data_IF_506180614453
#
_entry.id   IF_506180614453
#
_cell.length_a   1.000
_cell.length_b   1.000
_cell.length_c   1.000
_cell.angle_alpha   90.00
_cell.angle_beta   90.00
_cell.angle_gamma   90.00
#
_symmetry.space_group_name_H-M   'P 1'
#
loop_
_entity.id
_entity.type
_entity.pdbx_description
1 polymer ?
#
# COMPACT_ATOMS: atom_id res chain seq x y z
N UNK A 1 4.36 -3.91 26.91
CA UNK A 1 3.96 -3.74 25.42
C UNK A 1 3.22 -1.94 25.20
N UNK A 2 3.82 -1.68 24.64
CA UNK A 2 3.89 -0.08 24.77
C UNK A 2 2.39 0.11 23.49
N UNK A 3 1.25 0.57 24.53
CA UNK A 3 -0.14 0.43 23.98
C UNK A 3 0.00 1.95 22.92
N UNK A 4 0.94 2.77 22.76
CA UNK A 4 0.56 2.96 21.75
C UNK A 4 1.30 3.21 20.33
N UNK A 5 2.49 1.48 19.83
CA UNK A 5 2.18 1.18 19.06
C UNK A 5 1.10 0.40 18.15
N UNK A 6 0.31 0.02 18.45
CA UNK A 6 -0.59 0.01 17.76
C UNK A 6 -1.71 1.54 17.57
N UNK A 7 -1.75 2.11 17.93
CA UNK A 7 -2.13 2.83 17.94
C UNK A 7 -0.81 3.93 16.40
N UNK A 8 -0.11 3.92 16.60
CA UNK A 8 0.63 4.46 15.48
C UNK A 8 0.53 3.69 14.06
N UNK A 9 0.54 2.39 14.37
CA UNK A 9 0.72 1.89 13.04
C UNK A 9 -0.94 1.43 12.45
N UNK A 10 -1.83 1.09 13.50
CA UNK A 10 -3.27 2.00 12.78
C UNK A 10 -3.28 3.09 12.22
N UNK A 11 -3.24 4.18 12.31
CA UNK A 11 -3.28 5.47 12.39
C UNK A 11 -2.24 5.86 11.43
N UNK A 12 -0.93 5.06 11.36
CA UNK A 12 0.72 5.68 10.86
C UNK A 12 0.65 6.15 9.03
N UNK A 13 1.50 7.11 8.89
CA UNK A 13 1.55 7.28 7.47
C UNK A 13 2.18 6.01 6.34
N UNK A 14 2.68 5.16 7.34
CA UNK A 14 3.58 3.85 7.05
C UNK A 14 2.81 2.30 6.95
N UNK A 15 1.70 2.61 7.46
CA UNK A 15 0.72 1.31 7.16
C UNK A 15 0.21 1.88 5.90
N UNK A 16 -1.01 2.75 5.88
CA UNK A 16 -1.20 3.18 4.69
C UNK A 16 -0.61 3.80 3.56
N UNK A 17 0.57 3.75 3.80
CA UNK A 17 1.38 3.69 2.32
C UNK A 17 1.38 1.79 1.71
N UNK A 18 2.20 1.26 2.99
CA UNK A 18 2.28 -0.01 2.91
C UNK A 18 1.04 -1.14 2.02
N UNK A 19 0.36 -0.68 2.95
CA UNK A 19 -1.26 -1.23 2.16
C UNK A 19 -2.31 -0.77 0.49
N UNK A 20 -1.30 0.57 0.90
CA UNK A 20 -1.40 0.83 -0.94
C UNK A 20 -1.30 -0.24 -1.89
N UNK A 21 -2.23 -0.17 -3.48
CA UNK A 21 -1.58 -0.94 -4.30
C UNK A 21 -0.96 -0.01 -5.39
N UNK A 22 -0.03 0.92 -4.66
CA UNK A 22 0.90 1.95 -6.11
C UNK A 22 1.71 0.72 -6.75
N UNK A 23 2.28 1.59 -8.20
CA UNK A 23 2.25 1.03 -9.25
C UNK A 23 3.72 0.26 -9.09
N UNK A 24 4.34 0.60 -8.45
CA UNK A 24 5.85 -0.08 -7.59
C UNK A 24 5.64 -0.97 -6.48
N UNK A 25 4.40 -1.50 -5.81
CA UNK A 25 3.92 -1.90 -4.72
C UNK A 25 4.26 -3.46 -5.08
N UNK A 26 4.60 -4.23 -3.94
CA UNK A 26 4.96 -5.65 -4.14
C UNK A 26 3.46 -6.37 -4.22
N UNK A 27 2.18 -5.70 -3.46
CA UNK A 27 1.11 -6.24 -3.51
C UNK A 27 0.33 -5.93 -4.75
N UNK A 28 0.41 -4.70 -5.56
CA UNK A 28 0.51 -4.58 -7.01
C UNK A 28 0.35 -5.54 -8.01
N UNK A 29 1.90 -5.65 -7.86
CA UNK A 29 2.51 -7.22 -8.46
C UNK A 29 1.57 -8.50 -8.57
N UNK A 30 1.26 -8.70 -7.56
CA UNK A 30 0.84 -9.97 -6.77
C UNK A 30 -0.58 -9.98 -7.50
N UNK A 31 -1.58 -8.99 -7.41
CA UNK A 31 -2.41 -8.42 -8.18
C UNK A 31 -2.34 -8.70 -9.41
N UNK A 32 -1.69 -8.05 -10.51
CA UNK A 32 -1.29 -8.31 -10.91
C UNK A 32 -1.15 -9.89 -11.96
N UNK A 33 -0.79 -10.64 -11.02
CA UNK A 33 -0.38 -12.14 -11.33
C UNK A 33 -1.97 -12.60 -12.15
N UNK A 34 -1.69 -13.69 -12.85
CA UNK A 34 -2.68 -14.91 -13.35
C UNK A 34 -2.79 -15.85 -12.88
N UNK A 35 -3.48 -15.72 -11.38
CA UNK A 35 -3.66 -16.59 -10.19
C UNK A 35 -5.02 -16.85 -9.65
N UNK A 36 -5.56 -17.84 -9.18
CA UNK A 36 -6.75 -17.76 -8.49
C UNK A 36 -6.90 -16.94 -7.36
N UNK A 37 -8.32 -16.25 -6.82
CA UNK A 37 -8.54 -15.60 -5.88
C UNK A 37 -8.30 -15.78 -4.38
N UNK A 38 -8.15 -17.25 -4.07
CA UNK A 38 -7.48 -17.75 -3.05
C UNK A 38 -6.49 -18.07 -3.38
N UNK A 39 -5.40 -18.21 -4.06
CA UNK A 39 -4.12 -18.05 -3.70
C UNK A 39 -3.55 -16.41 -3.91
N UNK A 40 -4.51 -15.72 -4.31
CA UNK A 40 -4.22 -14.51 -3.88
C UNK A 40 -3.96 -13.54 -2.67
N UNK A 41 -5.22 -14.10 -1.77
CA UNK A 41 -5.22 -14.28 -0.84
C UNK A 41 -4.67 -15.09 0.46
N UNK A 42 -3.98 -15.96 0.03
CA UNK A 42 -2.94 -17.13 0.89
C UNK A 42 -2.11 -16.15 0.85
N UNK A 43 -1.36 -16.00 -0.58
CA UNK A 43 -0.04 -14.85 -0.46
C UNK A 43 0.08 -13.76 0.08
N UNK A 44 -0.72 -12.92 0.00
CA UNK A 44 -1.03 -12.10 0.95
C UNK A 44 -0.91 -12.19 2.12
N UNK A 45 -1.48 -13.37 3.18
CA UNK A 45 -1.53 -13.49 4.30
C UNK A 45 0.14 -14.11 4.62
N UNK A 46 0.80 -15.08 3.51
CA UNK A 46 2.10 -15.33 4.01
C UNK A 46 2.72 -14.34 4.25
N UNK A 47 2.88 -13.14 3.07
CA UNK A 47 3.53 -11.92 3.09
C UNK A 47 3.45 -11.22 4.10
N UNK A 48 2.59 -10.80 5.03
CA UNK A 48 2.21 -10.03 5.83
C UNK A 48 2.38 -10.88 7.48
N UNK A 49 2.05 -11.88 7.62
CA UNK A 49 1.55 -12.75 8.71
C UNK A 49 2.50 -13.95 9.20
N UNK A 50 2.86 -14.47 7.99
CA UNK A 50 3.98 -15.55 7.54
C UNK A 50 3.45 -16.81 7.51
N UNK A 51 1.67 -16.62 7.82
CA UNK A 51 0.78 -17.95 7.62
C UNK A 51 0.15 -17.91 6.81
N UNK A 52 -0.74 -18.74 6.42
CA UNK A 52 -1.69 -18.92 5.42
C UNK A 52 -3.26 -18.66 6.53
N UNK A 53 -4.00 -18.51 5.77
CA UNK A 53 -5.59 -17.64 6.30
C UNK A 53 -6.10 -19.01 6.90
N UNK A 54 -6.92 -19.02 8.11
CA UNK A 54 -7.51 -20.09 8.19
C UNK A 54 -8.92 -20.36 7.45
N UNK A 55 -9.83 -21.02 7.82
CA UNK A 55 -11.16 -21.38 6.96
C UNK A 55 -11.92 -20.35 6.65
N UNK A 56 -12.06 -19.62 8.36
CA UNK A 56 -12.90 -18.39 8.44
C UNK A 56 -12.41 -17.29 7.69
N UNK A 57 -11.25 -16.94 8.22
CA UNK A 57 -10.04 -15.97 7.27
C UNK A 57 -10.60 -16.07 5.69
N UNK A 58 -10.16 -17.07 5.04
CA UNK A 58 -10.16 -17.30 3.25
C UNK A 58 -11.68 -16.89 3.10
N UNK A 59 -12.64 -17.51 3.76
CA UNK A 59 -13.97 -17.09 3.52
C UNK A 59 -14.01 -15.46 3.50
N UNK A 60 -14.06 -14.74 4.52
CA UNK A 60 -14.30 -13.42 4.68
C UNK A 60 -13.50 -12.78 3.79
N UNK A 61 -12.06 -13.22 3.08
CA UNK A 61 -11.24 -12.16 2.62
C UNK A 61 -11.64 -12.50 1.05
N UNK A 62 -12.19 -13.76 1.02
CA UNK A 62 -12.89 -13.87 -0.49
C UNK A 62 -13.95 -13.30 -1.01
N UNK A 63 -14.72 -13.14 0.25
CA UNK A 63 -15.96 -12.66 0.00
C UNK A 63 -16.03 -10.90 0.09
N UNK A 64 -14.78 -10.50 0.03
CA UNK A 64 -14.12 -9.30 -0.16
C UNK A 64 -13.29 -8.37 -1.39
N UNK A 65 -12.27 -9.43 -1.59
CA UNK A 65 -11.67 -9.12 -2.58
C UNK A 65 -12.24 -10.19 -4.18
N UNK A 66 -12.99 -11.21 -3.95
CA UNK A 66 -13.54 -11.93 -4.94
C UNK A 66 -14.59 -11.50 -5.90
N UNK A 67 -15.49 -10.55 -5.58
CA UNK A 67 -16.19 -9.56 -6.64
C UNK A 67 -15.22 -8.71 -7.20
N UNK A 68 -15.15 -9.21 -8.98
CA UNK A 68 -14.66 -8.36 -10.02
C UNK A 68 -13.32 -8.71 -9.70
N UNK A 69 -12.67 -9.77 -9.04
CA UNK A 69 -11.43 -10.77 -9.04
C UNK A 69 -10.93 -10.87 -10.60
N UNK A 70 -11.84 -11.35 -11.13
CA UNK A 70 -11.66 -11.92 -12.76
C UNK A 70 -11.33 -10.66 -13.79
N UNK A 71 -12.15 -9.50 -13.68
CA UNK A 71 -11.92 -8.31 -13.77
C UNK A 71 -10.61 -7.28 -13.76
N UNK A 72 -10.52 -7.59 -12.60
CA UNK A 72 -9.38 -6.39 -11.82
C UNK A 72 -8.07 -5.91 -12.57
N UNK A 73 -7.89 -6.79 -13.79
CA UNK A 73 -6.75 -6.13 -14.36
C UNK A 73 -6.99 -5.37 -15.85
N UNK A 74 -6.76 -3.75 -15.63
CA UNK A 74 -7.13 -3.69 -17.15
C UNK A 74 -6.20 -3.40 -17.99
N UNK A 75 -6.28 -3.15 -19.11
CA UNK A 75 -5.18 -3.24 -20.36
C UNK A 75 -4.43 -2.19 -19.98
N UNK A 76 -3.35 -1.82 -20.62
CA UNK A 76 -2.08 -0.64 -20.24
C UNK A 76 -2.71 0.28 -21.01
N UNK A 77 -3.44 1.32 -20.51
CA UNK A 77 -3.63 2.54 -20.98
C UNK A 77 -2.17 3.43 -21.18
N UNK A 78 -2.04 3.84 -22.58
CA UNK A 78 -0.37 4.43 -22.47
C UNK A 78 -0.75 5.90 -21.48
N UNK A 79 -0.17 5.76 -20.00
CA UNK A 79 -0.35 6.52 -19.37
C UNK A 79 0.75 7.40 -19.78
N UNK A 80 0.29 8.49 -20.33
CA UNK A 80 1.45 9.94 -20.76
C UNK A 80 1.86 10.20 -19.70
N UNK A 81 3.45 10.00 -19.37
CA UNK A 81 3.79 9.99 -18.74
C UNK A 81 4.38 11.05 -17.94
N UNK A 82 3.74 11.00 -16.63
CA UNK A 82 3.53 12.23 -15.72
C UNK A 82 5.18 12.76 -15.91
N UNK A 83 5.11 14.14 -16.31
CA UNK A 83 6.30 14.73 -16.33
C UNK A 83 7.21 14.16 -15.30
N UNK A 84 8.36 13.96 -14.65
CA UNK A 84 9.02 13.56 -13.66
C UNK A 84 9.24 15.00 -12.86
N UNK A 85 8.57 15.16 -11.83
CA UNK A 85 8.14 16.46 -10.75
C UNK A 85 9.35 16.43 -10.62
N UNK A 86 9.50 17.67 -10.56
CA UNK A 86 10.84 18.42 -10.42
C UNK A 86 11.40 18.11 -8.74
N UNK A 87 11.90 17.74 -8.90
CA UNK A 87 12.59 17.51 -7.17
C UNK A 87 13.11 17.97 -6.86
N UNK A 88 12.67 18.28 -5.63
CA UNK A 88 13.29 19.85 -5.06
C UNK A 88 14.45 19.58 -4.85
N UNK A 89 15.22 21.21 -4.54
CA UNK A 89 16.23 21.41 -4.32
C UNK A 89 16.92 20.22 -2.66
N UNK A 90 18.28 19.49 -2.92
CA UNK A 90 18.43 18.93 -1.83
C UNK A 90 18.68 19.41 -0.39
N UNK A 91 18.24 19.03 0.36
CA UNK A 91 18.58 20.28 1.61
C UNK A 91 19.83 19.26 2.06
N UNK A 92 20.56 19.79 2.71
CA UNK A 92 21.98 19.67 3.03
C UNK A 92 22.14 20.75 4.82
N UNK A 93 23.69 20.32 4.70
CA UNK A 93 23.72 20.63 6.34
C UNK A 93 24.22 22.31 5.85
N UNK A 94 24.80 22.86 5.06
CA UNK A 94 24.94 23.85 4.11
C UNK A 94 23.85 25.05 3.94
N UNK A 95 22.59 24.39 3.90
CA UNK A 95 21.71 25.08 3.38
C UNK A 95 20.27 25.23 3.97
N UNK A 96 20.37 24.29 5.24
CA UNK A 96 19.12 23.70 6.10
C UNK A 96 18.39 24.81 6.30
N UNK A 97 19.07 25.92 6.63
CA UNK A 97 18.45 27.02 7.61
C UNK A 97 18.07 28.42 6.42
N UNK A 98 17.96 28.13 5.16
CA UNK A 98 17.47 29.03 4.20
C UNK A 98 16.02 28.96 4.18
N UNK A 99 15.36 29.85 3.15
CA UNK A 99 13.86 29.81 3.27
C UNK A 99 13.75 28.76 1.82
N UNK A 100 14.78 28.78 1.06
CA UNK A 100 14.44 27.73 -0.42
C UNK A 100 14.09 25.85 0.56
N UNK A 101 15.20 26.15 1.80
CA UNK A 101 15.14 24.74 2.27
C UNK A 101 14.00 23.96 3.03
N UNK A 102 13.39 25.20 3.42
CA UNK A 102 11.93 25.42 4.26
C UNK A 102 10.92 25.02 3.48
N UNK A 103 10.93 25.73 2.05
CA UNK A 103 9.90 25.05 1.06
C UNK A 103 10.35 23.70 0.55
N UNK A 104 11.55 23.76 0.36
CA UNK A 104 12.10 22.35 -0.02
C UNK A 104 11.26 21.00 0.16
N UNK A 105 11.71 21.14 2.26
CA UNK A 105 11.14 20.30 3.21
C UNK A 105 9.68 20.26 3.13
N UNK A 106 9.23 21.27 3.01
CA UNK A 106 7.48 21.32 2.98
C UNK A 106 7.02 20.10 1.67
N UNK A 107 7.83 20.37 0.82
CA UNK A 107 7.21 19.48 -0.63
C UNK A 107 7.54 18.67 -0.25
N UNK A 108 8.66 17.88 -0.09
CA UNK A 108 9.01 17.03 0.21
C UNK A 108 8.18 16.51 1.51
N UNK A 109 7.70 17.06 2.50
CA UNK A 109 6.75 16.33 3.37
C UNK A 109 5.38 16.70 2.87
N UNK A 110 4.81 17.30 2.08
CA UNK A 110 3.77 16.79 1.46
C UNK A 110 4.03 15.57 -0.38
N UNK A 111 4.83 15.72 -0.68
CA UNK A 111 5.28 14.02 -1.37
C UNK A 111 5.14 13.29 -0.94
N UNK A 112 5.78 12.84 0.68
CA UNK A 112 5.69 12.13 1.25
C UNK A 112 4.62 11.68 2.05
N UNK A 113 3.55 12.57 2.19
CA UNK A 113 2.11 12.38 2.53
C UNK A 113 1.72 11.83 1.57
N UNK A 114 1.68 11.94 0.63
CA UNK A 114 1.03 11.34 -0.35
C UNK A 114 0.60 10.00 -1.29
N UNK A 115 1.98 9.71 -0.79
CA UNK A 115 2.65 8.20 -1.27
C UNK A 115 3.17 8.11 -2.79
N UNK A 116 2.85 6.97 -3.05
CA UNK A 116 3.03 6.82 -4.83
C UNK A 116 1.89 6.24 -5.15
N UNK A 117 1.79 6.79 -6.61
CA UNK A 117 0.45 6.81 -7.30
C UNK A 117 -0.33 5.35 -7.49
N UNK A 118 -1.26 5.41 -7.16
CA UNK A 118 -1.98 4.03 -6.93
C UNK A 118 -1.90 3.19 -8.68
N UNK A 119 -1.67 2.19 -8.55
CA UNK A 119 -1.31 1.21 -10.49
C UNK A 119 -2.80 1.63 -11.09
N UNK A 120 -2.21 2.08 -12.06
CA UNK A 120 -3.48 1.86 -13.27
C UNK A 120 -3.70 1.15 -13.87
N UNK A 121 -3.13 0.00 -13.87
CA UNK A 121 -3.42 -1.69 -14.54
C UNK A 121 -4.44 -2.40 -13.52
N UNK A 122 -4.97 -1.88 -12.44
CA UNK A 122 -5.77 -2.20 -11.24
C UNK A 122 -7.01 -1.94 -11.72
N UNK A 123 -8.39 -2.02 -11.43
CA UNK A 123 -9.53 -1.74 -11.13
C UNK A 123 -9.53 -0.80 -9.74
N UNK A 124 -9.91 0.50 -10.11
CA UNK A 124 -9.97 0.82 -8.95
C UNK A 124 -10.60 0.82 -7.46
N UNK A 125 -11.81 -0.33 -8.00
CA UNK A 125 -12.90 -0.52 -6.89
C UNK A 125 -12.54 -1.72 -6.21
N UNK A 126 -11.99 -2.69 -7.16
CA UNK A 126 -11.71 -3.48 -6.94
C UNK A 126 -9.91 -3.48 -5.84
N UNK A 127 -9.20 -2.76 -6.45
CA UNK A 127 -8.20 -2.26 -5.44
C UNK A 127 -8.24 -1.82 -4.07
N UNK A 128 -9.43 -0.45 -4.10
CA UNK A 128 -9.82 -0.52 -2.83
C UNK A 128 -9.61 -1.38 -1.78
N UNK A 129 -10.68 -2.29 -2.06
CA UNK A 129 -11.06 -3.39 -1.47
C UNK A 129 -9.91 -4.34 -1.08
N UNK A 130 -8.67 -4.38 -1.92
CA UNK A 130 -7.55 -4.69 -1.71
C UNK A 130 -7.03 -4.63 -0.76
N UNK A 131 -6.55 -3.20 -1.12
CA UNK A 131 -5.90 -2.03 0.35
C UNK A 131 -6.45 -2.58 1.21
N UNK A 132 -8.24 -2.46 1.79
CA UNK A 132 -8.85 -2.73 2.97
C UNK A 132 -8.60 -3.92 3.54
N UNK A 133 -8.24 -5.13 2.58
CA UNK A 133 -7.84 -6.73 2.90
C UNK A 133 -6.17 -6.08 3.46
N UNK A 134 -5.44 -5.96 2.58
CA UNK A 134 -3.56 -5.75 3.32
C UNK A 134 -4.04 -4.87 4.24
N UNK A 135 -4.16 -3.84 4.60
CA UNK A 135 -4.66 -2.62 5.86
C UNK A 135 -5.07 -3.60 6.93
N UNK A 136 -6.22 -4.47 6.73
CA UNK A 136 -6.91 -5.12 8.14
C UNK A 136 -5.56 -6.10 8.51
N UNK A 137 -4.63 -6.63 7.24
CA UNK A 137 -3.76 -7.53 7.99
C UNK A 137 -2.66 -6.83 8.66
N UNK A 138 -1.95 -5.87 8.40
CA UNK A 138 -1.34 -4.69 9.05
C UNK A 138 -1.82 -4.10 10.48
N UNK A 139 -3.28 -4.31 10.65
CA UNK A 139 -4.17 -3.77 11.71
C UNK A 139 -4.20 -5.19 12.59
N UNK A 140 -3.97 -6.66 12.44
CA UNK A 140 -4.22 -8.18 12.80
C UNK A 140 -3.81 -7.87 14.43
N UNK A 141 -3.82 -8.50 15.15
CA UNK A 141 -3.23 -8.03 16.33
C UNK A 141 -1.76 -9.06 16.62
N UNK A 142 -1.85 -10.08 15.86
CA UNK A 142 -0.80 -10.78 15.88
C UNK A 142 0.37 -10.52 14.69
N UNK A 143 -0.12 -9.40 13.90
CA UNK A 143 1.08 -8.50 12.99
C UNK A 143 1.67 -7.32 14.41
N UNK A 144 1.22 -6.91 14.93
CA UNK A 144 0.96 -5.80 16.28
C UNK A 144 2.02 -6.24 17.23
N UNK A 145 1.74 -7.71 17.89
CA UNK A 145 2.05 -8.02 18.96
C UNK A 145 2.50 -9.02 19.04
N UNK A 146 3.73 -9.10 18.40
CA UNK A 146 4.81 -10.04 18.03
C UNK A 146 5.38 -10.64 19.32
N UNK A 147 4.98 -11.68 19.74
CA UNK A 147 5.94 -12.60 21.21
C UNK A 147 7.69 -12.25 21.11
#
# INVERSE_FOLDING_TARGET
PNVLQPAILANGVVVKRASQLSADSGFARLALESIPVDEFVRRVFLRILGRPPSAAEAKIFDDLVGPGYAARRLAPVAVAQASPEERPLGVSWSNHLTAEADLAKGKLAEIAARGDPPSPLLDPDWRARAEDMVWTLFNAPEFVFVP
#
